data_IF_734496594187
#
_entry.id   IF_734496594187
#
_cell.length_a   1.000
_cell.length_b   1.000
_cell.length_c   1.000
_cell.angle_alpha   90.00
_cell.angle_beta   90.00
_cell.angle_gamma   90.00
#
_symmetry.space_group_name_H-M   'P 1'
#
loop_
_entity.id
_entity.type
_entity.pdbx_description
1 polymer ?
#
# COMPACT_ATOMS: atom_id res chain seq x y z
N UNK A 1 12.45 47.78 -5.72
CA UNK A 1 11.74 46.54 -6.24
C UNK A 1 12.19 45.61 -5.57
N UNK A 2 11.59 44.51 -4.87
CA UNK A 2 11.37 43.05 -4.44
C UNK A 2 11.44 42.22 -5.54
N UNK A 3 12.29 42.04 -5.77
CA UNK A 3 12.26 40.75 -6.74
C UNK A 3 11.79 39.58 -6.36
N UNK A 4 10.13 39.39 -6.75
CA UNK A 4 9.63 38.18 -5.99
C UNK A 4 10.77 36.85 -6.79
N UNK A 5 11.62 36.46 -5.93
CA UNK A 5 12.10 35.30 -6.37
C UNK A 5 10.62 34.23 -6.33
N UNK A 6 10.63 33.59 -7.34
CA UNK A 6 10.08 32.48 -7.50
C UNK A 6 10.40 31.32 -6.98
N UNK A 7 10.01 30.66 -5.72
CA UNK A 7 10.28 29.94 -4.77
C UNK A 7 10.11 28.88 -5.57
N UNK A 8 10.85 27.87 -5.99
CA UNK A 8 10.67 26.60 -6.79
C UNK A 8 10.03 25.85 -5.60
N UNK A 9 9.19 25.07 -5.92
CA UNK A 9 8.05 24.00 -4.81
C UNK A 9 9.18 22.83 -4.75
N UNK A 10 9.05 22.31 -3.30
CA UNK A 10 10.10 20.97 -3.55
C UNK A 10 8.80 20.10 -4.13
N UNK A 11 9.62 19.47 -5.25
CA UNK A 11 8.77 17.86 -5.96
C UNK A 11 8.86 17.05 -5.34
N UNK A 12 9.06 16.13 -4.06
CA UNK A 12 8.51 15.47 -3.59
C UNK A 12 7.82 15.47 -2.34
N UNK A 13 7.18 14.01 -2.35
CA UNK A 13 5.62 14.22 -1.54
C UNK A 13 5.78 13.29 -0.14
N UNK A 14 5.87 13.37 0.93
CA UNK A 14 6.40 12.68 2.29
C UNK A 14 4.66 12.39 2.55
N UNK A 15 4.00 12.93 1.97
CA UNK A 15 2.46 12.54 3.11
C UNK A 15 2.08 11.00 2.82
N UNK A 16 1.30 10.76 3.66
CA UNK A 16 0.22 9.45 3.98
C UNK A 16 -0.20 9.46 2.39
N UNK A 17 -0.30 8.24 1.71
CA UNK A 17 -1.32 8.00 0.41
C UNK A 17 -0.59 9.00 -0.32
N UNK A 18 0.03 10.07 -0.75
CA UNK A 18 0.03 10.73 -1.70
C UNK A 18 1.11 10.05 -3.05
N UNK A 19 1.05 10.04 -3.97
CA UNK A 19 1.84 10.04 -5.48
C UNK A 19 2.93 10.33 -5.21
N UNK A 20 4.11 10.00 -5.35
CA UNK A 20 5.37 10.49 -5.74
C UNK A 20 5.24 11.21 -6.53
N UNK A 21 6.34 11.58 -6.95
CA UNK A 21 6.73 12.83 -8.12
C UNK A 21 7.10 11.55 -9.41
N UNK A 22 7.59 10.62 -8.90
CA UNK A 22 8.35 9.61 -9.83
C UNK A 22 7.75 7.81 -9.18
N UNK A 23 7.59 6.98 -9.73
CA UNK A 23 7.03 5.38 -9.35
C UNK A 23 8.20 4.80 -9.80
N UNK A 24 8.81 4.42 -8.97
CA UNK A 24 10.29 4.01 -8.98
C UNK A 24 10.20 2.21 -9.09
N UNK A 25 10.19 2.06 -9.87
CA UNK A 25 10.13 -0.02 -10.17
C UNK A 25 8.85 -0.16 -10.47
N UNK A 26 7.76 0.77 -10.72
CA UNK A 26 6.45 -0.26 -10.54
C UNK A 26 6.02 -0.08 -12.10
N UNK A 27 6.22 0.36 -13.19
CA UNK A 27 6.30 0.36 -14.42
C UNK A 27 5.72 -0.48 -15.09
N UNK A 28 6.25 -1.79 -15.13
CA UNK A 28 5.39 -3.00 -15.56
C UNK A 28 4.13 -3.40 -14.96
N UNK A 29 4.01 -3.08 -13.63
CA UNK A 29 2.37 -3.51 -12.71
C UNK A 29 1.82 -2.61 -13.19
N UNK A 30 1.85 -1.37 -13.66
CA UNK A 30 0.85 -0.80 -14.02
C UNK A 30 0.77 -0.72 -15.82
N UNK A 31 1.71 -0.76 -16.76
CA UNK A 31 1.45 -0.93 -17.84
C UNK A 31 0.31 -2.61 -17.69
N UNK A 32 1.22 -3.79 -17.40
CA UNK A 32 0.10 -5.04 -17.73
C UNK A 32 -1.43 -4.50 -16.97
N UNK A 33 -1.44 -3.79 -16.21
CA UNK A 33 -2.91 -3.42 -15.78
C UNK A 33 -3.55 -2.71 -16.39
N UNK A 34 -3.08 -1.42 -17.35
CA UNK A 34 -3.78 -0.91 -18.23
C UNK A 34 -3.81 -1.46 -19.58
N UNK A 35 -3.13 -2.69 -19.53
CA UNK A 35 -3.20 -3.30 -21.19
C UNK A 35 -4.18 -4.39 -20.84
N UNK A 36 -4.77 -4.76 -19.64
CA UNK A 36 -5.64 -5.72 -19.13
C UNK A 36 -6.81 -4.91 -18.81
N UNK A 37 -6.98 -3.74 -18.67
CA UNK A 37 -8.20 -2.97 -18.92
C UNK A 37 -8.63 -2.79 -20.07
N UNK A 38 -7.85 -2.74 -21.78
CA UNK A 38 -7.92 -2.62 -22.89
C UNK A 38 -8.52 -3.93 -23.29
N UNK A 39 -7.86 -5.05 -22.89
CA UNK A 39 -8.07 -6.17 -23.70
C UNK A 39 -9.46 -6.68 -23.13
N UNK A 40 -10.10 -6.38 -22.35
CA UNK A 40 -11.67 -6.56 -22.29
C UNK A 40 -11.96 -7.87 -20.95
N UNK A 41 -12.86 -8.01 -20.62
CA UNK A 41 -13.58 -9.27 -19.21
C UNK A 41 -12.29 -10.76 -20.16
N UNK A 42 -12.00 -10.82 -18.68
CA UNK A 42 -11.48 -12.43 -18.79
C UNK A 42 -9.78 -12.22 -19.08
N UNK A 43 -9.41 -10.40 -18.70
CA UNK A 43 -8.03 -10.37 -19.19
C UNK A 43 -7.55 -10.25 -17.15
N UNK A 44 -5.98 -11.04 -16.76
CA UNK A 44 -6.06 -12.10 -15.71
C UNK A 44 -5.75 -10.52 -14.70
N UNK A 45 -5.10 -9.39 -14.93
CA UNK A 45 -4.25 -8.20 -14.11
C UNK A 45 -5.23 -7.49 -13.84
N UNK A 46 -7.03 -7.76 -14.74
CA UNK A 46 -7.94 -6.83 -14.36
C UNK A 46 -8.40 -6.93 -12.57
N UNK A 47 -7.74 -8.53 -11.83
CA UNK A 47 -7.51 -8.72 -10.47
C UNK A 47 -6.43 -9.01 -9.97
N UNK A 48 -6.13 -8.12 -9.56
CA UNK A 48 -4.90 -7.97 -8.79
C UNK A 48 -5.04 -8.02 -7.13
N UNK A 49 -4.09 -8.73 -6.37
CA UNK A 49 -3.66 -8.34 -5.23
C UNK A 49 -2.08 -8.36 -5.01
N UNK A 50 -2.20 -6.60 -4.31
CA UNK A 50 -0.64 -6.23 -4.13
C UNK A 50 -0.25 -6.36 -2.43
N UNK A 51 0.49 -7.40 -2.25
CA UNK A 51 1.27 -7.41 -0.89
C UNK A 51 2.20 -6.78 -0.78
N UNK A 52 2.91 -6.61 0.43
CA UNK A 52 4.12 -5.92 0.70
C UNK A 52 4.11 -5.18 2.32
N UNK A 53 5.50 -4.70 2.59
CA UNK A 53 5.09 -4.35 3.94
C UNK A 53 4.76 -2.98 4.16
N UNK A 54 4.87 -2.30 5.44
CA UNK A 54 4.47 -0.91 5.93
C UNK A 54 5.22 -0.17 4.91
N UNK A 55 4.48 0.82 3.81
CA UNK A 55 5.26 2.15 3.78
C UNK A 55 6.14 1.67 1.77
N UNK A 56 5.86 0.21 1.54
CA UNK A 56 6.47 0.01 0.51
C UNK A 56 5.65 0.49 -1.01
N UNK A 57 4.66 1.64 -0.59
CA UNK A 57 3.81 1.88 -2.08
C UNK A 57 2.82 1.23 -2.37
N UNK A 58 2.01 0.54 -1.89
CA UNK A 58 0.59 -0.37 -1.68
C UNK A 58 -0.01 0.56 -2.47
N UNK A 59 -0.56 1.89 -1.21
CA UNK A 59 -1.94 2.79 -1.53
C UNK A 59 -1.36 3.76 -2.92
N UNK A 60 -0.18 3.73 -3.33
CA UNK A 60 0.55 4.32 -4.44
C UNK A 60 0.54 3.95 -5.50
N UNK A 61 0.46 2.49 -5.64
CA UNK A 61 0.66 1.76 -6.74
C UNK A 61 -1.38 2.03 -6.70
N UNK A 62 -2.36 1.17 -5.84
CA UNK A 62 -3.87 1.12 -5.89
C UNK A 62 -3.75 3.03 -7.12
N UNK A 63 -3.31 4.01 -6.36
CA UNK A 63 -3.82 5.38 -6.83
C UNK A 63 -3.18 4.88 -8.29
N UNK A 64 -2.04 4.52 -8.64
CA UNK A 64 -1.83 4.64 -9.87
C UNK A 64 -2.52 3.86 -11.16
N UNK A 65 -2.98 2.90 -10.59
CA UNK A 65 -4.26 1.61 -11.13
C UNK A 65 -5.41 2.71 -11.48
N UNK A 66 -5.73 3.80 -10.47
CA UNK A 66 -6.77 4.11 -10.57
C UNK A 66 -6.55 5.57 -11.17
N UNK A 67 -5.62 5.80 -11.51
CA UNK A 67 -4.94 6.84 -12.73
C UNK A 67 -5.42 6.26 -13.93
N UNK A 68 -4.90 5.22 -14.09
CA UNK A 68 -4.61 4.71 -15.33
C UNK A 68 -6.30 4.12 -16.05
N UNK A 69 -7.30 3.80 -14.61
CA UNK A 69 -8.75 3.83 -15.28
C UNK A 69 -9.64 4.92 -15.41
N UNK A 70 -9.09 6.04 -14.75
CA UNK A 70 -9.65 6.96 -15.04
C UNK A 70 -9.48 7.81 -16.33
N UNK A 71 -8.36 7.58 -16.95
CA UNK A 71 -8.03 8.15 -18.07
C UNK A 71 -8.40 7.43 -19.61
N UNK A 72 -8.98 6.05 -18.62
CA UNK A 72 -10.19 4.97 -20.12
C UNK A 72 -11.24 5.37 -19.40
N UNK A 73 -11.98 6.11 -18.74
CA UNK A 73 -13.16 6.57 -18.48
C UNK A 73 -13.54 5.62 -17.26
N UNK A 74 -13.13 4.73 -16.53
CA UNK A 74 -13.49 3.66 -15.78
C UNK A 74 -14.40 4.47 -14.64
N UNK A 75 -14.96 4.28 -13.95
CA UNK A 75 -15.84 3.89 -13.36
C UNK A 75 -14.87 3.76 -12.19
N UNK A 76 -14.26 4.84 -10.87
CA UNK A 76 -13.42 4.35 -9.61
C UNK A 76 -14.40 4.10 -8.37
N UNK A 77 -14.09 3.33 -7.45
CA UNK A 77 -13.94 3.06 -6.48
C UNK A 77 -13.29 3.02 -5.39
N UNK A 78 -12.81 3.68 -4.88
CA UNK A 78 -11.69 3.51 -3.48
C UNK A 78 -12.35 3.40 -2.00
N UNK A 79 -11.94 2.13 -1.50
CA UNK A 79 -12.38 2.00 -0.35
C UNK A 79 -11.03 1.22 0.86
N UNK A 80 -11.41 1.57 1.99
CA UNK A 80 -10.28 0.96 3.29
C UNK A 80 -11.08 -0.38 3.39
N UNK A 81 -11.04 -1.71 3.26
CA UNK A 81 -10.89 -2.88 3.97
C UNK A 81 -11.71 -3.45 5.30
N UNK A 82 -12.01 -1.92 5.81
CA UNK A 82 -12.58 -1.81 7.79
C UNK A 82 -14.04 -2.30 7.30
N UNK A 83 -14.52 -2.87 8.45
CA UNK A 83 -16.16 -3.18 8.85
C UNK A 83 -17.12 -2.47 7.93
N UNK A 84 -17.95 -3.53 6.97
CA UNK A 84 -18.93 -2.47 6.42
C UNK A 84 -17.98 -1.96 5.17
N UNK A 85 -16.79 -2.33 4.61
CA UNK A 85 -16.68 -1.71 3.62
C UNK A 85 -17.54 -2.26 2.12
N UNK A 86 -18.26 -3.91 2.31
CA UNK A 86 -18.96 -3.49 1.26
C UNK A 86 -20.60 -3.01 0.99
N UNK A 87 -21.09 -2.05 1.85
CA UNK A 87 -21.97 -0.99 2.26
C UNK A 87 -21.19 0.16 1.76
N UNK A 88 -20.24 0.31 1.92
CA UNK A 88 -19.88 1.85 1.92
C UNK A 88 -19.34 1.51 -0.04
N UNK A 89 -18.80 0.53 -0.29
CA UNK A 89 -19.32 0.62 -2.04
C UNK A 89 -20.10 0.90 -2.71
N UNK A 90 -21.12 0.28 -2.18
CA UNK A 90 -23.19 0.36 -2.73
C UNK A 90 -23.28 2.03 -2.48
N UNK A 91 -22.84 2.37 -1.30
CA UNK A 91 -23.29 4.20 -1.00
C UNK A 91 -22.37 4.80 -1.93
N UNK A 92 -21.26 4.42 -2.39
CA UNK A 92 -20.41 5.47 -3.04
C UNK A 92 -20.81 5.28 -4.81
N UNK A 93 -21.51 4.07 -5.04
CA UNK A 93 -21.70 3.77 -6.48
C UNK A 93 -23.10 4.59 -6.64
N UNK A 94 -24.28 4.58 -5.47
CA UNK A 94 -24.88 5.11 -5.67
C UNK A 94 -24.64 6.78 -5.62
N UNK A 95 -24.50 7.39 -4.93
CA UNK A 95 -23.76 8.82 -4.81
C UNK A 95 -23.35 9.05 -6.50
N UNK A 96 -22.32 8.81 -7.11
CA UNK A 96 -21.39 8.73 -8.23
C UNK A 96 -22.91 8.77 -9.57
N UNK A 97 -23.26 7.40 -9.50
CA UNK A 97 -24.94 7.39 -9.95
C UNK A 97 -25.77 8.54 -10.07
N UNK A 98 -26.09 9.43 -8.90
CA UNK A 98 -27.30 10.17 -8.80
C UNK A 98 -26.65 11.70 -9.38
N UNK A 99 -25.12 11.55 -9.30
CA UNK A 99 -24.66 12.97 -10.00
C UNK A 99 -24.77 12.41 -11.65
N UNK A 100 -24.15 11.97 -12.03
CA UNK A 100 -24.38 11.77 -13.42
C UNK A 100 -25.86 11.37 -14.35
N UNK A 101 -26.53 10.69 -13.34
CA UNK A 101 -28.64 10.71 -13.85
C UNK A 101 -29.30 11.85 -13.30
N UNK A 102 -28.45 13.13 -13.16
CA UNK A 102 -29.61 14.20 -13.05
C UNK A 102 -30.49 14.05 -13.25
N UNK A 103 -30.72 13.72 -14.55
CA UNK A 103 -32.17 13.67 -15.53
C UNK A 103 -32.68 11.79 -15.05
N UNK A 104 -32.26 11.04 -14.79
CA UNK A 104 -32.92 9.94 -14.27
C UNK A 104 -33.36 8.99 -13.04
N UNK A 105 -33.49 10.05 -12.26
CA UNK A 105 -34.27 9.91 -10.80
C UNK A 105 -35.41 8.90 -10.95
N UNK A 106 -35.82 8.98 -11.36
CA UNK A 106 -36.89 7.66 -11.46
C UNK A 106 -36.84 6.74 -11.67
N UNK A 107 -35.72 6.28 -13.01
CA UNK A 107 -35.29 4.68 -12.86
C UNK A 107 -34.67 4.04 -11.64
N UNK A 108 -33.64 4.66 -11.17
CA UNK A 108 -33.23 4.42 -9.82
C UNK A 108 -33.95 4.46 -8.81
N UNK A 109 -35.08 5.65 -8.24
CA UNK A 109 -36.03 5.19 -7.19
C UNK A 109 -36.69 4.24 -7.17
N UNK A 110 -37.23 3.86 -8.52
CA UNK A 110 -38.01 2.78 -8.55
C UNK A 110 -37.30 0.94 -7.94
N UNK A 111 -36.11 1.38 -8.24
CA UNK A 111 -35.14 0.12 -7.22
C UNK A 111 -35.67 0.04 -6.07
N UNK A 112 -35.01 1.48 -4.96
CA UNK A 112 -35.78 1.55 -3.68
C UNK A 112 -37.04 0.95 -3.35
N UNK A 113 -37.72 0.93 -4.19
CA UNK A 113 -39.53 1.04 -3.86
C UNK A 113 -40.13 -0.49 -3.44
N UNK A 114 -39.07 -1.84 -4.19
CA UNK A 114 -39.68 -2.65 -4.26
C UNK A 114 -38.46 -4.08 -3.80
N UNK A 115 -38.32 -4.15 -2.82
CA UNK A 115 -37.43 -5.47 -1.71
C UNK A 115 -37.29 -6.48 -2.19
N UNK A 116 -36.10 -6.61 -2.96
CA UNK A 116 -35.29 -7.47 -2.01
C UNK A 116 -33.91 -6.62 -1.28
N UNK A 117 -33.49 -7.33 0.06
CA UNK A 117 -32.88 -6.51 0.46
C UNK A 117 -31.64 -5.83 -0.87
N UNK A 118 -30.77 -5.10 -0.90
CA UNK A 118 -30.02 -4.75 -2.01
C UNK A 118 -28.77 -4.97 -1.44
N UNK A 119 -28.49 -5.80 -2.65
CA UNK A 119 -26.74 -6.44 -2.06
C UNK A 119 -25.70 -5.86 -3.25
N UNK A 120 -24.62 -5.89 -3.02
CA UNK A 120 -23.50 -5.29 -3.76
C UNK A 120 -23.54 -5.84 -4.79
N UNK A 121 -24.10 -7.15 -5.52
CA UNK A 121 -24.03 -8.07 -6.57
C UNK A 121 -25.14 -7.18 -7.07
N UNK A 122 -26.42 -7.04 -6.64
CA UNK A 122 -27.87 -6.63 -7.55
C UNK A 122 -26.96 -4.96 -7.97
N UNK A 123 -26.60 -3.78 -7.25
CA UNK A 123 -26.29 -2.84 -7.54
C UNK A 123 -25.02 -2.63 -8.79
N UNK A 124 -24.42 -3.68 -8.27
CA UNK A 124 -22.77 -3.99 -9.80
C UNK A 124 -23.14 -4.54 -10.47
N UNK A 125 -24.44 -5.29 -10.57
CA UNK A 125 -24.61 -5.51 -11.86
C UNK A 125 -25.43 -4.82 -12.73
N UNK A 126 -26.65 -4.25 -12.25
CA UNK A 126 -27.65 -2.78 -12.74
C UNK A 126 -26.58 -2.10 -13.26
N UNK A 127 -25.83 -1.40 -12.64
CA UNK A 127 -24.66 -0.48 -12.61
C UNK A 127 -24.26 -0.76 -14.32
N UNK A 128 -23.23 -1.94 -14.29
CA UNK A 128 -22.44 -2.35 -15.64
C UNK A 128 -23.35 -2.43 -16.38
N UNK A 129 -24.44 -3.31 -16.57
CA UNK A 129 -25.82 -3.36 -17.41
C UNK A 129 -25.83 -1.95 -17.90
N UNK A 130 -26.46 -1.28 -17.10
CA UNK A 130 -26.86 0.30 -17.48
C UNK A 130 -25.41 1.03 -18.21
N UNK A 131 -24.17 0.94 -17.77
CA UNK A 131 -23.19 1.24 -19.09
C UNK A 131 -23.00 0.76 -20.13
N UNK A 132 -23.34 -0.24 -20.17
CA UNK A 132 -23.24 -1.20 -21.08
C UNK A 132 -24.01 -0.91 -22.00
N UNK A 133 -25.33 -0.62 -21.74
CA UNK A 133 -26.10 0.18 -22.30
C UNK A 133 -26.34 1.45 -23.24
N UNK A 134 -25.53 2.20 -22.47
CA UNK A 134 -25.15 3.63 -22.75
C UNK A 134 -23.84 3.18 -24.08
N UNK A 135 -22.49 2.81 -23.88
CA UNK A 135 -21.33 2.75 -24.61
C UNK A 135 -21.89 1.82 -26.07
N UNK A 136 -22.88 0.91 -26.01
CA UNK A 136 -23.82 0.37 -27.01
C UNK A 136 -24.15 1.32 -27.67
N UNK A 137 -25.10 2.40 -27.54
CA UNK A 137 -25.81 3.17 -27.86
C UNK A 137 -24.63 4.30 -28.61
N UNK A 138 -23.72 5.06 -27.58
CA UNK A 138 -22.93 5.69 -28.49
C UNK A 138 -21.70 5.13 -29.44
N UNK A 139 -21.68 4.25 -29.63
CA UNK A 139 -20.71 3.04 -30.22
C UNK A 139 -19.33 3.31 -29.67
N UNK A 140 -19.15 3.53 -28.46
CA UNK A 140 -17.64 4.11 -27.75
C UNK A 140 -17.32 2.52 -27.38
N UNK A 141 -15.94 2.66 -26.89
CA UNK A 141 -15.16 1.47 -26.09
C UNK A 141 -15.85 1.22 -24.89
N UNK A 142 -16.01 0.24 -24.34
CA UNK A 142 -16.58 -0.36 -22.89
C UNK A 142 -16.04 0.19 -21.63
N UNK A 143 -17.23 1.13 -21.22
CA UNK A 143 -16.76 1.62 -19.58
C UNK A 143 -16.50 1.12 -18.44
N UNK A 144 -15.88 0.41 -17.88
CA UNK A 144 -15.92 -0.70 -16.70
C UNK A 144 -16.00 -0.05 -15.32
N UNK A 145 -16.00 -0.44 -14.23
CA UNK A 145 -15.74 -0.12 -12.73
C UNK A 145 -14.49 -0.81 -12.84
N UNK A 146 -13.93 0.21 -11.75
CA UNK A 146 -12.42 -0.22 -10.54
C UNK A 146 -12.73 -0.38 -9.39
N UNK A 147 -12.73 -0.96 -8.50
CA UNK A 147 -12.89 -1.41 -7.04
C UNK A 147 -11.15 -1.07 -6.32
N UNK A 148 -10.58 -0.49 -5.83
CA UNK A 148 -9.78 -0.57 -5.09
C UNK A 148 -9.61 -0.73 -3.62
N UNK A 149 -9.11 -1.74 -2.99
CA UNK A 149 -9.40 -2.14 -1.77
C UNK A 149 -8.37 -1.94 -1.05
N UNK A 150 -7.95 -0.96 0.04
CA UNK A 150 -6.52 -1.07 1.07
C UNK A 150 -6.79 -1.81 2.30
N UNK A 151 -5.72 -2.02 2.64
CA UNK A 151 -5.86 -2.42 4.22
C UNK A 151 -6.63 -3.75 4.19
N UNK A 152 -6.27 -4.71 3.35
CA UNK A 152 -6.85 -6.31 3.84
C UNK A 152 -6.70 -6.78 4.62
N UNK A 153 -7.56 -7.10 5.70
CA UNK A 153 -6.82 -8.08 6.82
C UNK A 153 -7.96 -9.28 7.17
N UNK A 154 -7.18 -10.05 7.19
CA UNK A 154 -7.73 -11.79 7.99
C UNK A 154 -8.90 -11.31 8.70
N UNK A 155 -9.13 -10.31 9.94
CA UNK A 155 -9.96 -10.40 10.34
C UNK A 155 -11.38 -10.07 10.08
N UNK A 156 -11.43 -9.59 8.95
CA UNK A 156 -12.61 -9.35 8.11
C UNK A 156 -12.94 -10.85 6.84
N UNK A 157 -12.39 -11.72 7.29
CA UNK A 157 -12.32 -12.94 6.43
C UNK A 157 -13.96 -13.19 5.25
N UNK A 158 -14.92 -13.24 6.60
CA UNK A 158 -16.41 -13.24 6.24
C UNK A 158 -16.94 -12.26 4.70
N UNK A 159 -16.51 -10.68 5.06
CA UNK A 159 -16.75 -10.01 4.16
C UNK A 159 -15.95 -9.80 3.31
N UNK A 160 -15.05 -10.25 2.99
CA UNK A 160 -13.66 -10.47 1.63
C UNK A 160 -14.22 -11.63 0.90
N UNK A 161 -14.69 -12.84 1.56
CA UNK A 161 -15.48 -13.75 1.09
C UNK A 161 -16.69 -13.61 0.48
N UNK A 162 -17.53 -12.63 0.91
CA UNK A 162 -19.29 -12.58 0.02
C UNK A 162 -18.17 -11.56 -1.07
N UNK A 163 -17.72 -10.79 -0.74
CA UNK A 163 -17.17 -9.97 -1.89
C UNK A 163 -16.73 -10.48 -2.78
N UNK A 164 -15.73 -11.63 -2.43
CA UNK A 164 -15.01 -12.11 -3.69
C UNK A 164 -15.80 -12.78 -4.30
N UNK A 165 -16.92 -13.42 -3.73
CA UNK A 165 -18.08 -14.65 -4.60
C UNK A 165 -18.93 -13.64 -5.19
N UNK A 166 -19.25 -12.19 -5.19
CA UNK A 166 -19.76 -11.37 -5.54
C UNK A 166 -18.95 -11.07 -7.07
N UNK A 167 -17.58 -10.59 -7.02
CA UNK A 167 -16.59 -10.58 -8.34
C UNK A 167 -16.47 -11.69 -9.33
N UNK A 168 -16.14 -12.91 -8.45
CA UNK A 168 -16.55 -14.43 -9.21
C UNK A 168 -17.40 -14.04 -10.19
N UNK A 169 -18.59 -13.51 -10.06
CA UNK A 169 -20.07 -13.99 -10.16
C UNK A 169 -20.08 -12.81 -11.38
N UNK A 170 -19.51 -11.51 -11.49
CA UNK A 170 -19.79 -10.48 -12.23
C UNK A 170 -18.72 -10.86 -13.49
N UNK A 171 -17.53 -11.44 -13.31
CA UNK A 171 -16.31 -11.67 -13.78
C UNK A 171 -16.44 -13.18 -14.98
N UNK A 172 -17.94 -13.92 -14.52
CA UNK A 172 -18.22 -14.99 -14.76
C UNK A 172 -19.95 -14.23 -16.01
N UNK A 173 -20.32 -13.54 -16.15
CA UNK A 173 -21.04 -12.87 -16.71
C UNK A 173 -20.47 -12.03 -17.53
N UNK A 174 -19.58 -12.10 -17.81
CA UNK A 174 -18.34 -11.24 -18.64
C UNK A 174 -18.93 -9.41 -18.34
N UNK A 175 -18.79 -9.11 -17.19
CA UNK A 175 -19.17 -7.81 -17.04
C UNK A 175 -17.82 -7.07 -16.65
N UNK A 176 -17.97 -5.83 -17.19
CA UNK A 176 -16.69 -5.31 -17.52
C UNK A 176 -16.26 -4.18 -15.68
N UNK A 177 -15.74 -5.53 -15.16
CA UNK A 177 -14.89 -5.10 -13.63
C UNK A 177 -13.73 -5.29 -13.43
N UNK A 178 -12.93 -4.70 -12.86
CA UNK A 178 -11.42 -4.84 -12.54
C UNK A 178 -11.40 -4.33 -10.71
N UNK A 179 -10.96 -5.26 -9.98
CA UNK A 179 -10.59 -5.39 -8.79
C UNK A 179 -9.26 -4.91 -8.19
N UNK A 180 -8.60 -4.17 -7.17
CA UNK A 180 -7.00 -4.41 -7.10
C UNK A 180 -7.41 -3.96 -5.58
N UNK A 181 -6.35 -4.85 -4.78
CA UNK A 181 -6.73 -5.21 -3.56
C UNK A 181 -5.35 -5.03 -2.69
N UNK A 182 -5.04 -4.41 -1.70
CA UNK A 182 -3.64 -4.12 -1.43
C UNK A 182 -3.72 -4.89 0.63
N UNK A 183 -2.34 -5.56 0.64
CA UNK A 183 -2.41 -5.82 2.39
C UNK A 183 -1.11 -6.38 2.57
N UNK A 184 -0.86 -6.61 3.90
CA UNK A 184 0.42 -7.04 4.20
C UNK A 184 0.86 -8.25 4.18
N UNK A 185 1.58 -9.24 3.91
CA UNK A 185 1.68 -10.72 3.46
C UNK A 185 1.09 -11.55 4.78
N UNK A 186 1.39 -11.22 5.96
CA UNK A 186 0.49 -11.54 7.08
C UNK A 186 -0.50 -11.79 7.25
N UNK A 187 -0.96 -10.98 7.12
CA UNK A 187 -2.77 -10.27 7.22
C UNK A 187 -3.46 -11.19 5.60
N UNK A 188 -2.57 -11.50 4.61
CA UNK A 188 -3.17 -11.92 2.84
C UNK A 188 -2.93 -13.60 3.12
N UNK A 189 -1.61 -14.13 3.96
CA UNK A 189 -1.52 -15.45 4.06
C UNK A 189 -2.88 -16.44 4.74
N UNK A 190 -3.60 -15.96 5.80
CA UNK A 190 -4.53 -16.63 6.23
C UNK A 190 -6.17 -16.72 5.82
N UNK A 191 -5.74 -15.47 4.84
CA UNK A 191 -7.13 -15.38 3.47
C UNK A 191 -6.73 -16.62 2.64
N UNK A 192 -6.03 -16.74 2.24
CA UNK A 192 -5.10 -17.83 1.58
C UNK A 192 -5.23 -19.25 1.61
N UNK A 193 -5.41 -19.34 3.33
CA UNK A 193 -5.14 -21.03 3.59
C UNK A 193 -6.02 -21.47 3.88
N UNK A 194 -6.26 -22.81 3.18
CA UNK A 194 -7.47 -24.21 3.07
C UNK A 194 -7.56 -24.56 4.87
N UNK A 195 -8.13 -23.80 5.36
CA UNK A 195 -9.05 -24.71 7.06
C UNK A 195 -10.09 -25.03 6.17
N UNK A 196 -9.77 -26.79 6.13
CA UNK A 196 -10.71 -27.88 6.57
C UNK A 196 -12.47 -27.20 5.24
N UNK A 197 -12.02 -27.59 3.94
CA UNK A 197 -13.37 -28.71 3.23
C UNK A 197 -13.78 -26.77 2.67
N UNK A 198 -14.24 -25.95 3.13
CA UNK A 198 -14.73 -24.93 2.73
C UNK A 198 -14.06 -24.24 1.97
N UNK A 199 -13.88 -23.48 0.45
CA UNK A 199 -13.31 -23.37 -0.29
C UNK A 199 -13.61 -21.84 -0.35
N UNK A 200 -13.16 -20.93 0.61
CA UNK A 200 -13.42 -19.67 1.14
C UNK A 200 -13.40 -18.42 0.63
N UNK A 201 -11.97 -18.21 -0.29
CA UNK A 201 -11.82 -17.29 -0.85
C UNK A 201 -10.39 -18.00 -2.34
N UNK A 202 -11.65 -18.96 -3.42
CA UNK A 202 -10.73 -19.44 -4.47
C UNK A 202 -10.26 -18.44 -5.83
N UNK A 203 -11.14 -17.06 -5.33
CA UNK A 203 -11.39 -15.79 -5.62
C UNK A 203 -9.72 -15.29 -6.05
N UNK A 204 -9.36 -14.74 -4.71
CA UNK A 204 -8.12 -14.37 -4.36
C UNK A 204 -6.91 -15.04 -4.51
N UNK A 205 -7.17 -16.66 -4.59
CA UNK A 205 -5.68 -17.38 -4.89
C UNK A 205 -5.42 -17.30 -6.55
N UNK A 206 -6.78 -16.89 -7.58
CA UNK A 206 -6.28 -16.82 -9.09
C UNK A 206 -6.17 -15.27 -9.05
N UNK A 207 -5.78 -14.44 -8.43
CA UNK A 207 -6.01 -13.22 -8.60
C UNK A 207 -4.49 -13.01 -9.32
N UNK A 208 -4.30 -11.78 -10.14
CA UNK A 208 -2.28 -11.78 -10.02
C UNK A 208 -1.80 -11.29 -9.01
N UNK A 209 -0.70 -11.70 -8.64
CA UNK A 209 0.16 -11.43 -7.78
C UNK A 209 1.13 -10.13 -7.68
N UNK A 210 0.73 -9.31 -6.75
CA UNK A 210 2.20 -8.25 -6.88
C UNK A 210 2.60 -7.47 -5.73
N UNK A 211 3.86 -8.64 -5.66
CA UNK A 211 4.60 -8.49 -4.42
C UNK A 211 5.50 -6.91 -4.43
N UNK A 212 4.85 -6.42 -3.91
CA UNK A 212 6.28 -5.11 -3.22
C UNK A 212 7.38 -5.17 -2.27
N UNK A 213 8.53 -5.29 -3.35
CA UNK A 213 9.71 -5.37 -1.90
C UNK A 213 10.37 -3.65 -1.82
N UNK A 214 11.68 -3.59 -1.82
CA UNK A 214 12.25 -2.15 -1.74
C UNK A 214 12.60 -2.39 -3.46
N UNK A 215 13.03 -0.79 -3.30
CA UNK A 215 13.14 -0.92 -4.69
C UNK A 215 14.66 -0.75 -4.89
N UNK A 216 15.32 -1.23 -5.80
CA UNK A 216 16.36 -1.51 -6.39
C UNK A 216 17.44 0.20 -6.86
N UNK A 217 18.47 0.41 -6.46
CA UNK A 217 19.27 1.32 -6.44
C UNK A 217 19.33 2.48 -7.42
N UNK A 218 19.07 1.51 -8.10
CA UNK A 218 19.35 2.27 -9.93
C UNK A 218 17.77 3.10 -10.06
N UNK A 219 16.76 2.54 -9.59
CA UNK A 219 15.48 2.78 -9.69
C UNK A 219 15.41 4.46 -8.27
N UNK A 220 15.87 3.83 -7.23
CA UNK A 220 15.79 5.01 -6.28
C UNK A 220 17.02 6.29 -6.53
N UNK A 221 18.09 5.86 -7.09
CA UNK A 221 18.52 7.23 -7.89
C UNK A 221 17.58 7.80 -9.41
N UNK A 222 16.95 7.33 -10.22
CA UNK A 222 16.12 8.24 -10.96
C UNK A 222 14.87 8.89 -10.00
N UNK A 223 14.17 7.95 -9.06
CA UNK A 223 13.32 8.54 -8.11
C UNK A 223 13.47 10.01 -7.64
N UNK A 224 15.35 10.22 -7.23
CA UNK A 224 15.85 11.12 -6.79
C UNK A 224 15.95 12.12 -8.01
N UNK A 225 16.36 11.78 -9.05
CA UNK A 225 16.94 12.83 -9.65
C UNK A 225 16.37 13.28 -10.54
N UNK A 226 15.27 12.33 -11.24
CA UNK A 226 13.96 13.10 -12.02
C UNK A 226 13.10 14.01 -11.70
N UNK A 227 12.59 13.95 -10.26
CA UNK A 227 11.71 15.22 -10.13
C UNK A 227 12.46 16.27 -10.07
N UNK A 228 14.12 16.64 -9.51
CA UNK A 228 14.47 17.83 -9.13
C UNK A 228 14.73 18.64 -10.63
N UNK A 229 15.18 17.29 -11.72
CA UNK A 229 15.88 17.90 -12.65
C UNK A 229 15.06 18.81 -13.32
N UNK A 230 13.42 18.20 -13.47
CA UNK A 230 12.37 19.14 -13.97
C UNK A 230 12.07 20.67 -13.09
N UNK A 231 12.67 20.49 -12.23
CA UNK A 231 12.57 22.32 -11.60
C UNK A 231 13.84 22.45 -11.43
N UNK A 232 14.68 22.50 -12.48
CA UNK A 232 16.45 22.98 -12.36
C UNK A 232 16.81 22.97 -10.94
N UNK A 233 16.94 21.88 -11.08
CA UNK A 233 17.89 21.57 -9.27
C UNK A 233 18.74 20.25 -9.85
N UNK A 234 20.04 20.05 -10.13
CA UNK A 234 21.03 18.57 -10.11
C UNK A 234 21.83 18.05 -9.17
N UNK A 235 22.15 17.02 -8.88
CA UNK A 235 22.90 16.23 -8.29
C UNK A 235 24.51 16.12 -8.37
N UNK A 236 25.31 16.51 -7.31
CA UNK A 236 26.59 15.91 -7.71
C UNK A 236 26.26 14.54 -7.62
N UNK A 237 27.16 13.67 -8.59
CA UNK A 237 26.94 12.54 -8.94
C UNK A 237 27.53 11.51 -7.13
N UNK A 238 27.97 12.15 -6.61
CA UNK A 238 28.31 11.53 -5.27
C UNK A 238 27.59 11.57 -4.34
N UNK A 239 26.66 12.82 -3.95
CA UNK A 239 25.47 13.09 -3.68
C UNK A 239 24.52 12.19 -3.64
N UNK A 240 24.26 11.88 -5.28
CA UNK A 240 23.06 11.09 -5.50
C UNK A 240 23.66 9.56 -5.22
N UNK A 241 24.85 9.31 -4.68
CA UNK A 241 25.14 7.66 -4.30
C UNK A 241 24.51 7.76 -3.15
N UNK A 242 25.63 8.28 -2.57
CA UNK A 242 24.89 8.23 -0.80
C UNK A 242 23.56 8.23 -0.38
N UNK A 243 23.04 9.14 -1.17
CA UNK A 243 21.35 9.61 -1.22
C UNK A 243 20.47 8.59 -1.43
N UNK A 244 20.99 7.72 -2.57
CA UNK A 244 20.29 6.43 -2.68
C UNK A 244 20.52 5.03 -1.78
N UNK A 245 21.82 5.69 -0.88
CA UNK A 245 22.62 4.06 -0.28
C UNK A 245 21.84 4.75 1.03
N UNK A 246 21.98 5.89 1.26
CA UNK A 246 21.17 5.97 2.26
C UNK A 246 19.31 6.18 3.18
N UNK A 247 18.42 5.63 1.44
CA UNK A 247 17.05 5.54 0.97
C UNK A 247 16.83 3.78 1.42
N UNK A 248 18.29 2.95 1.44
CA UNK A 248 18.13 1.45 1.17
C UNK A 248 16.59 0.71 0.99
N UNK A 249 16.25 1.38 -0.34
CA UNK A 249 15.41 1.02 -1.13
C UNK A 249 14.00 1.33 -0.67
N UNK A 250 13.85 2.21 1.02
CA UNK A 250 12.66 2.01 1.04
C UNK A 250 11.62 3.39 0.54
N UNK A 251 10.94 3.25 0.09
CA UNK A 251 9.91 4.51 -0.94
C UNK A 251 9.42 5.29 -0.02
N UNK A 252 9.30 5.41 1.02
CA UNK A 252 8.90 6.45 1.81
C UNK A 252 10.48 7.28 2.57
N UNK A 253 11.49 6.72 2.73
CA UNK A 253 12.88 6.97 3.19
C UNK A 253 13.07 8.10 1.76
N UNK A 254 12.97 7.52 0.57
CA UNK A 254 13.11 7.99 -1.07
C UNK A 254 12.17 9.31 -0.66
N UNK A 255 11.33 9.42 -0.09
CA UNK A 255 10.90 10.82 -0.43
C UNK A 255 11.01 11.72 0.90
N UNK A 256 11.73 11.45 2.10
CA UNK A 256 12.20 11.96 2.83
C UNK A 256 13.67 12.75 2.91
N UNK A 257 14.32 11.59 2.09
CA UNK A 257 15.55 12.12 2.11
C UNK A 257 15.64 13.16 0.61
N UNK A 258 14.81 12.83 -0.08
CA UNK A 258 14.75 14.23 -1.62
C UNK A 258 13.87 15.53 -0.65
N UNK A 259 13.01 15.25 0.04
CA UNK A 259 12.78 16.37 0.45
C UNK A 259 13.24 17.14 1.17
N UNK A 260 13.99 16.45 2.25
CA UNK A 260 15.25 16.79 3.21
C UNK A 260 16.65 18.03 2.42
N UNK A 261 17.20 17.04 0.99
CA UNK A 261 17.63 17.55 0.70
C UNK A 261 17.84 18.49 -0.19
N UNK A 262 16.40 18.51 -0.94
CA UNK A 262 16.07 19.54 -1.66
C UNK A 262 15.55 21.05 -0.73
N UNK A 263 15.72 20.92 0.65
CA UNK A 263 15.51 22.11 1.22
C UNK A 263 16.87 22.47 1.47
N UNK A 264 18.07 21.57 1.38
CA UNK A 264 19.50 22.01 2.24
C UNK A 264 20.54 22.17 0.64
N UNK A 265 19.67 22.47 -0.60
CA UNK A 265 20.48 22.49 -1.76
C UNK A 265 21.48 23.79 -1.36
N UNK A 266 22.95 23.92 -2.34
CA UNK A 266 23.23 25.08 -2.08
C UNK A 266 23.18 25.47 -3.95
N UNK A 267 22.47 26.54 -4.06
CA UNK A 267 21.90 27.29 -4.99
C UNK A 267 21.12 26.04 -5.98
N UNK A 268 21.50 25.27 -6.88
CA UNK A 268 20.70 25.08 -8.24
C UNK A 268 21.44 23.49 -7.90
N UNK A 269 22.27 23.00 -6.79
CA UNK A 269 23.14 21.64 -6.74
C UNK A 269 22.71 21.45 -5.17
N UNK A 270 22.39 19.92 -5.03
CA UNK A 270 22.57 18.94 -4.29
C UNK A 270 23.60 18.47 -3.69
N UNK A 271 24.39 18.67 -3.23
CA UNK A 271 25.72 18.09 -2.48
C UNK A 271 25.82 17.08 -1.49
N UNK A 272 27.06 16.43 -1.52
CA UNK A 272 27.45 15.16 -0.48
C UNK A 272 27.20 16.21 0.78
N UNK A 273 27.43 17.40 1.22
CA UNK A 273 27.23 17.74 2.73
C UNK A 273 25.34 18.21 2.50
N UNK A 274 24.82 18.16 1.36
CA UNK A 274 23.39 18.44 2.00
C UNK A 274 22.80 17.38 2.14
N UNK A 275 23.11 16.17 1.56
CA UNK A 275 22.88 14.51 1.99
C UNK A 275 23.01 13.82 3.14
N UNK A 276 24.43 14.62 3.65
CA UNK A 276 24.40 14.15 5.27
C UNK A 276 23.77 14.78 6.18
N UNK A 277 23.55 15.76 6.14
CA UNK A 277 22.70 16.66 6.85
C UNK A 277 20.81 16.21 7.20
N UNK A 278 20.95 15.56 5.57
CA UNK A 278 19.38 15.68 5.14
C UNK A 278 18.94 14.24 5.93
N UNK A 279 19.83 13.04 5.54
CA UNK A 279 19.79 11.74 6.15
C UNK A 279 19.89 11.57 7.79
N UNK A 280 20.11 12.45 8.59
CA UNK A 280 19.99 12.37 9.72
C UNK A 280 18.67 13.09 10.35
N UNK A 281 18.10 14.03 9.55
CA UNK A 281 16.81 14.81 9.67
C UNK A 281 15.81 13.68 9.08
N UNK A 282 15.81 13.11 7.92
CA UNK A 282 15.11 12.08 7.40
C UNK A 282 15.14 11.11 8.20
N UNK A 283 16.41 10.35 8.90
CA UNK A 283 16.19 9.05 9.77
C UNK A 283 14.87 9.55 11.34
N UNK A 284 15.20 10.76 11.41
CA UNK A 284 14.88 11.05 12.80
C UNK A 284 13.34 11.29 12.50
N UNK A 285 12.87 12.05 11.47
CA UNK A 285 11.44 11.71 11.03
C UNK A 285 10.77 10.28 11.03
N UNK A 286 11.53 9.49 9.81
CA UNK A 286 11.15 7.89 10.20
C UNK A 286 11.08 7.75 11.33
N UNK A 287 11.49 7.93 12.59
CA UNK A 287 11.21 7.21 14.12
C UNK A 287 10.47 8.07 14.48
N UNK A 288 10.12 9.61 14.17
CA UNK A 288 8.93 9.68 14.94
C UNK A 288 7.96 9.63 14.32
N UNK A 289 7.53 9.20 13.12
CA UNK A 289 6.27 9.14 12.30
C UNK A 289 6.23 7.57 11.69
N UNK A 290 6.70 6.63 12.17
CA UNK A 290 7.17 4.96 11.66
C UNK A 290 7.34 4.34 13.05
N UNK A 291 8.56 4.33 13.59
CA UNK A 291 8.89 3.47 14.86
C UNK A 291 8.20 3.65 16.35
N UNK A 292 8.09 5.16 16.87
CA UNK A 292 7.48 5.90 17.71
C UNK A 292 5.80 5.15 17.85
N UNK A 293 5.37 5.43 17.30
CA UNK A 293 3.77 5.05 17.21
C UNK A 293 4.04 3.60 16.91
N UNK A 294 4.48 2.67 15.78
CA UNK A 294 3.98 1.68 16.28
C UNK A 294 4.44 0.70 17.50
N UNK A 295 5.85 1.30 18.30
CA UNK A 295 5.96 0.48 19.63
C UNK A 295 4.85 1.04 20.71
N UNK A 296 4.46 2.36 20.64
CA UNK A 296 3.40 3.25 21.72
C UNK A 296 2.42 2.32 22.32
N UNK A 297 2.11 1.25 21.60
CA UNK A 297 1.08 0.67 21.92
C UNK A 297 1.45 -0.84 22.76
N UNK A 298 2.67 -1.04 22.76
CA UNK A 298 3.56 -1.87 23.12
C UNK A 298 3.73 -2.34 24.20
N UNK A 299 3.63 -3.43 25.22
CA UNK A 299 4.15 -3.27 26.50
C UNK A 299 5.79 -3.52 26.62
N UNK A 300 5.93 -2.99 28.02
CA UNK A 300 7.44 -3.42 28.18
C UNK A 300 7.91 -4.64 27.63
N UNK A 301 7.38 -5.34 28.35
CA UNK A 301 7.43 -6.70 27.62
C UNK A 301 7.78 -7.33 26.36
N UNK A 302 6.85 -6.69 25.71
CA UNK A 302 6.94 -6.84 23.90
C UNK A 302 7.63 -5.87 23.40
N UNK A 303 8.33 -4.62 23.91
CA UNK A 303 9.96 -4.04 23.58
C UNK A 303 11.14 -5.18 24.00
N UNK A 304 11.32 -5.42 25.41
CA UNK A 304 12.09 -6.02 25.50
C UNK A 304 12.27 -7.48 24.61
N UNK A 305 11.76 -8.00 24.04
CA UNK A 305 11.42 -8.88 23.27
C UNK A 305 11.99 -8.42 21.64
N UNK A 306 11.36 -7.13 21.53
CA UNK A 306 12.40 -6.49 20.28
C UNK A 306 13.70 -6.19 20.30
N UNK A 307 14.06 -5.62 21.22
CA UNK A 307 15.25 -5.37 21.44
C UNK A 307 16.28 -6.76 21.97
N UNK A 308 15.89 -7.36 22.21
CA UNK A 308 16.61 -8.94 22.48
C UNK A 308 16.65 -9.25 20.89
N UNK A 309 15.68 -9.25 20.04
CA UNK A 309 16.02 -9.33 18.90
C UNK A 309 16.60 -8.47 18.25
N UNK A 310 17.04 -7.10 18.32
CA UNK A 310 17.91 -6.19 17.77
C UNK A 310 18.92 -6.59 17.87
N UNK A 311 19.58 -7.57 18.77
CA UNK A 311 21.03 -7.76 19.08
C UNK A 311 21.67 -8.90 17.83
N UNK A 312 21.07 -9.34 16.99
CA UNK A 312 21.24 -9.28 15.44
C UNK A 312 21.11 -9.12 14.55
N UNK A 313 21.85 -9.25 13.67
CA UNK A 313 22.12 -8.33 12.36
C UNK A 313 20.74 -9.13 10.96
N UNK A 314 20.33 -9.71 11.79
CA UNK A 314 19.42 -10.19 10.34
C UNK A 314 18.07 -11.03 11.34
N UNK A 315 17.28 -11.62 10.42
CA UNK A 315 16.75 -12.51 10.88
C UNK A 315 16.97 -13.43 12.30
N UNK A 316 16.33 -13.04 13.38
CA UNK A 316 16.57 -14.02 14.61
C UNK A 316 15.78 -15.12 14.84
N UNK A 317 16.34 -16.31 15.57
CA UNK A 317 16.03 -17.00 16.00
C UNK A 317 15.07 -17.24 17.51
N UNK A 318 14.10 -18.12 17.71
CA UNK A 318 12.88 -18.26 18.57
C UNK A 318 13.93 -18.75 19.48
N UNK A 319 14.76 -19.96 19.32
CA UNK A 319 15.56 -20.18 20.25
C UNK A 319 16.58 -19.28 21.02
N UNK A 320 16.98 -18.60 20.57
CA UNK A 320 17.87 -17.12 20.90
C UNK A 320 17.22 -16.11 21.39
N UNK A 321 16.25 -15.79 21.12
CA UNK A 321 15.48 -14.93 21.65
C UNK A 321 14.85 -15.29 23.01
N UNK A 322 14.19 -16.39 23.05
CA UNK A 322 13.51 -16.93 24.45
C UNK A 322 15.10 -17.27 25.28
N UNK A 323 16.26 -17.33 24.91
CA UNK A 323 17.98 -17.38 25.83
C UNK A 323 17.89 -15.90 26.47
N UNK A 324 18.12 -14.94 25.40
CA UNK A 324 18.28 -13.55 26.09
C UNK A 324 17.25 -13.41 26.96
N UNK A 325 15.74 -13.27 26.72
CA UNK A 325 15.04 -13.13 27.45
C UNK A 325 14.81 -14.29 28.56
N UNK A 326 15.46 -15.25 29.06
CA UNK A 326 15.79 -16.14 30.42
C UNK A 326 14.03 -16.79 30.14
N UNK A 327 13.37 -16.37 29.48
CA UNK A 327 12.35 -17.31 29.04
C UNK A 327 11.72 -18.53 28.61
N UNK A 328 10.76 -19.85 28.90
CA UNK A 328 10.64 -21.11 28.30
C UNK A 328 10.08 -20.68 26.59
N UNK A 329 10.44 -21.44 25.90
CA UNK A 329 9.98 -21.32 24.57
C UNK A 329 8.39 -21.22 24.13
N UNK A 330 7.62 -21.80 24.89
CA UNK A 330 6.30 -21.54 24.93
C UNK A 330 5.71 -20.15 25.57
N UNK A 331 6.22 -19.41 26.44
CA UNK A 331 6.06 -18.02 26.74
C UNK A 331 6.59 -17.12 25.75
N UNK A 332 7.56 -17.37 25.18
CA UNK A 332 8.38 -16.42 23.96
C UNK A 332 7.61 -16.43 22.85
N UNK A 333 7.06 -17.92 23.00
CA UNK A 333 6.04 -17.76 21.56
C UNK A 333 4.77 -16.83 21.40
N UNK A 334 4.34 -17.13 22.72
CA UNK A 334 3.12 -15.83 22.91
C UNK A 334 3.56 -14.73 22.40
N UNK A 335 4.35 -14.06 22.55
CA UNK A 335 5.23 -12.18 22.23
C UNK A 335 5.47 -12.68 20.82
N UNK A 336 5.40 -13.87 19.87
CA UNK A 336 5.40 -13.79 18.64
C UNK A 336 4.76 -13.62 18.05
N UNK A 337 3.44 -14.33 18.45
CA UNK A 337 2.27 -14.10 17.87
C UNK A 337 1.99 -12.55 18.45
N UNK A 338 1.89 -12.33 19.22
CA UNK A 338 0.97 -10.94 19.53
C UNK A 338 2.19 -9.31 18.59
N UNK A 339 3.14 -9.79 18.05
CA UNK A 339 4.09 -9.03 17.36
C UNK A 339 4.16 -9.00 16.15
N UNK A 340 3.31 -10.63 15.73
CA UNK A 340 3.31 -10.38 13.80
C UNK A 340 1.95 -9.98 14.16
N UNK A 341 1.09 -9.82 14.76
CA UNK A 341 -0.67 -9.40 14.97
C UNK A 341 -0.56 -8.09 14.90
N UNK A 342 0.66 -7.47 15.29
CA UNK A 342 0.76 -6.09 15.87
C UNK A 342 1.28 -5.66 14.67
N UNK A 343 1.85 -6.59 14.06
CA UNK A 343 2.92 -6.63 12.32
C UNK A 343 3.47 -5.39 12.34
N UNK A 344 4.56 -5.59 13.82
CA UNK A 344 5.82 -5.54 13.94
C UNK A 344 7.10 -6.62 13.47
N UNK A 345 6.63 -7.56 13.81
CA UNK A 345 7.71 -8.59 13.41
C UNK A 345 7.09 -9.36 12.19
N UNK A 346 7.65 -9.84 11.08
CA UNK A 346 6.94 -11.64 10.57
C UNK A 346 8.03 -12.59 10.66
N UNK A 347 7.59 -13.48 9.88
CA UNK A 347 8.07 -14.91 10.05
C UNK A 347 9.01 -15.03 8.76
N UNK A 348 10.30 -15.04 9.05
CA UNK A 348 11.31 -15.10 7.65
C UNK A 348 12.40 -16.63 7.98
N UNK A 349 11.47 -17.59 8.34
CA UNK A 349 11.85 -18.75 8.17
C UNK A 349 11.58 -19.84 9.09
N UNK A 350 11.72 -20.83 9.13
CA UNK A 350 11.53 -22.28 10.26
C UNK A 350 11.90 -22.00 11.09
N UNK A 351 10.97 -20.95 12.27
CA UNK A 351 11.24 -20.78 13.65
C UNK A 351 12.02 -19.11 13.89
N UNK A 352 12.07 -18.75 12.96
CA UNK A 352 12.98 -17.35 12.69
C UNK A 352 11.78 -16.26 12.59
N UNK A 353 12.16 -15.27 12.72
CA UNK A 353 11.70 -14.21 13.00
C UNK A 353 12.34 -12.77 12.58
N UNK A 354 11.90 -11.86 11.91
CA UNK A 354 12.80 -10.32 12.10
C UNK A 354 11.61 -9.17 11.25
N UNK A 355 12.12 -7.73 11.68
CA UNK A 355 11.10 -6.97 11.81
C UNK A 355 10.67 -6.29 10.54
N UNK A 356 9.41 -6.34 10.30
CA UNK A 356 8.68 -5.95 9.38
C UNK A 356 8.77 -4.53 8.65
N UNK A 357 9.03 -3.64 9.91
CA UNK A 357 9.28 -2.38 9.67
C UNK A 357 10.80 -1.73 9.28
N UNK A 358 11.26 -1.18 8.01
CA UNK A 358 12.23 -0.91 7.95
C UNK A 358 13.11 -0.39 8.62
N UNK A 359 14.21 -0.20 9.16
CA UNK A 359 15.54 0.57 10.07
C UNK A 359 14.92 0.51 11.63
N UNK A 360 13.87 -0.67 11.86
CA UNK A 360 13.55 -0.54 13.20
C UNK A 360 14.64 -1.29 14.47
N UNK A 361 15.15 -2.68 13.68
CA UNK A 361 16.41 -2.93 14.55
C UNK A 361 17.47 -1.93 15.01
N UNK A 362 17.89 -0.67 14.01
CA UNK A 362 18.89 0.48 14.37
C UNK A 362 18.29 1.32 15.27
N UNK A 363 16.94 1.99 15.09
CA UNK A 363 16.11 2.52 16.02
C UNK A 363 16.26 1.90 17.29
N UNK A 364 15.93 0.33 17.47
CA UNK A 364 16.13 0.01 18.53
C UNK A 364 17.04 -0.24 19.52
N UNK A 365 18.30 -0.52 19.09
CA UNK A 365 19.92 -0.39 19.18
C UNK A 365 20.31 0.77 19.67
N UNK A 366 19.59 2.27 18.95
CA UNK A 366 20.36 3.21 19.42
C UNK A 366 19.40 4.03 20.84
N UNK A 367 18.18 3.38 20.63
CA UNK A 367 17.31 4.06 21.53
C UNK A 367 17.09 2.73 23.26
N UNK A 368 17.22 1.94 22.65
CA UNK A 368 16.98 0.58 23.89
C UNK A 368 18.31 0.79 24.98
N UNK A 369 19.27 1.37 24.32
CA UNK A 369 20.70 1.39 25.25
C UNK A 369 20.13 2.42 26.07
N UNK A 370 19.07 3.62 25.78
CA UNK A 370 18.81 4.85 27.29
C UNK A 370 18.23 4.32 28.06
N UNK A 371 16.98 3.18 27.56
CA UNK A 371 16.47 2.85 28.57
C UNK A 371 16.51 2.20 29.61
N UNK A 372 17.61 1.14 29.40
CA UNK A 372 18.65 0.74 30.34
C UNK A 372 19.59 1.29 31.54
N UNK A 373 20.06 3.07 30.71
CA UNK A 373 20.34 3.47 31.70
C UNK A 373 19.56 4.89 32.84
N UNK A 374 18.07 4.86 32.18
CA UNK A 374 17.33 5.10 32.87
C UNK A 374 16.75 4.76 34.16
N UNK A 375 16.68 3.56 34.14
CA UNK A 375 16.20 2.48 35.35
C UNK A 375 17.20 2.96 36.20
#
# INVERSE_FOLDING_TARGET
MLLSMNRVSNPFRASLGSTPPYLAGRRHEIEDFAEALDDGPGAHERISLITGLHGVGKTVLLNAFEEEARARSWWVISETATAGFTQRIIDALFRKASEILHTHRRKFSDILEHQPKITLRSVLTEILSWQEEIDRKLGQDSVGLLITLDELHYHRREEVIDFGATIQHLVREDLNISVAMAGIPQSIKPLLASEEGKNPVTFLRRANRIDLGLIDNNEVRKALAEPVEKVGVTWEPDALTDAAEACGGYPFMIQLIGQQCFKRKRSNSITVASVAEAAVVAKRKLEQLVHEPALADLSEVDRTFLVAMAADDGPSTMSDIAQRLGVNPQYAGNYRRRLIDAEIITSSGYGQVDFELPYMREYLREHAVVDVFKQ
#
